data_IF_661397077658
#
_entry.id   IF_661397077658
#
_cell.length_a   1.000
_cell.length_b   1.000
_cell.length_c   1.000
_cell.angle_alpha   90.00
_cell.angle_beta   90.00
_cell.angle_gamma   90.00
#
_symmetry.space_group_name_H-M   'P 1'
#
loop_
_entity.id
_entity.type
_entity.pdbx_description
1 polymer ?
#
# COMPACT_ATOMS: atom_id res chain seq x y z
N UNK A 1 28.11 8.15 29.21
CA UNK A 1 27.11 6.52 28.17
C UNK A 1 27.48 4.94 28.89
N UNK A 2 26.50 4.51 28.77
CA UNK A 2 26.40 3.20 29.44
C UNK A 2 27.18 2.09 28.61
N UNK A 3 27.91 1.05 29.14
CA UNK A 3 28.75 0.61 28.64
C UNK A 3 28.23 -1.03 28.06
N UNK A 4 27.14 -0.91 28.41
CA UNK A 4 25.80 -2.31 28.07
C UNK A 4 25.63 -1.68 26.50
N UNK A 5 25.04 -0.36 26.70
CA UNK A 5 24.50 0.05 25.11
C UNK A 5 25.66 0.07 24.36
N UNK A 6 26.69 0.22 23.76
CA UNK A 6 27.68 0.26 23.15
C UNK A 6 27.85 -0.82 22.98
N UNK A 7 28.30 -2.47 23.67
CA UNK A 7 28.09 -3.15 23.43
C UNK A 7 27.04 -3.74 22.68
N UNK A 8 25.82 -3.48 22.76
CA UNK A 8 23.98 -3.83 22.54
C UNK A 8 24.37 -3.22 20.83
N UNK A 9 24.31 -2.08 20.71
CA UNK A 9 24.90 -1.67 19.15
C UNK A 9 25.73 -2.21 18.77
N UNK A 10 27.04 -2.82 18.75
CA UNK A 10 28.10 -3.37 17.86
C UNK A 10 28.06 -4.52 17.93
N UNK A 11 26.95 -5.56 18.73
CA UNK A 11 26.33 -7.06 18.19
C UNK A 11 25.09 -7.04 16.92
N UNK A 12 24.37 -5.99 16.97
CA UNK A 12 23.15 -5.38 15.95
C UNK A 12 24.19 -5.16 14.87
N UNK A 13 24.77 -4.30 14.66
CA UNK A 13 26.04 -3.73 13.40
C UNK A 13 26.47 -4.86 13.14
N UNK A 14 27.15 -6.37 14.02
CA UNK A 14 27.64 -7.12 13.31
C UNK A 14 26.79 -8.33 12.64
N UNK A 15 25.31 -8.28 13.61
CA UNK A 15 24.75 -8.82 12.80
C UNK A 15 24.01 -8.28 11.57
N UNK A 16 23.40 -7.11 11.72
CA UNK A 16 22.84 -6.64 10.38
C UNK A 16 23.83 -6.54 9.00
N UNK A 17 25.26 -7.06 8.95
CA UNK A 17 26.14 -7.18 7.90
C UNK A 17 26.28 -8.19 7.72
N UNK A 18 26.31 -9.31 8.74
CA UNK A 18 25.92 -10.53 8.48
C UNK A 18 24.94 -11.33 7.92
N UNK A 19 23.73 -10.73 7.89
CA UNK A 19 22.35 -11.29 7.33
C UNK A 19 22.63 -10.04 6.02
N UNK A 20 22.93 -9.08 5.77
CA UNK A 20 23.50 -8.24 4.21
C UNK A 20 24.41 -9.44 3.86
N UNK A 21 25.22 -9.80 4.10
CA UNK A 21 26.27 -10.76 3.07
C UNK A 21 25.29 -11.71 2.72
N UNK A 22 25.00 -12.73 4.03
CA UNK A 22 23.83 -14.04 3.51
C UNK A 22 22.65 -13.65 2.45
N UNK A 23 22.17 -12.57 2.66
CA UNK A 23 20.83 -12.29 1.57
C UNK A 23 21.85 -12.19 0.05
N UNK A 24 22.52 -11.38 0.28
CA UNK A 24 23.83 -11.06 -1.44
C UNK A 24 24.36 -12.17 -1.64
N UNK A 25 24.58 -13.07 -1.01
CA UNK A 25 25.16 -14.09 -1.51
C UNK A 25 24.22 -15.22 -2.00
N UNK A 26 22.37 -14.97 -1.00
CA UNK A 26 21.76 -16.29 -1.58
C UNK A 26 21.23 -15.68 -3.17
N UNK A 27 21.41 -14.23 -3.56
CA UNK A 27 20.76 -13.71 -4.91
C UNK A 27 22.28 -14.18 -6.17
N UNK A 28 23.47 -14.38 -5.35
CA UNK A 28 24.61 -14.76 -6.40
C UNK A 28 24.63 -16.29 -7.08
N UNK A 29 23.98 -17.50 -5.82
CA UNK A 29 23.94 -18.62 -5.94
C UNK A 29 21.89 -18.67 -6.66
N UNK A 30 21.39 -17.97 -6.58
CA UNK A 30 20.35 -17.92 -7.63
C UNK A 30 20.57 -17.93 -9.21
N UNK A 31 21.67 -16.65 -9.11
CA UNK A 31 22.09 -16.43 -10.43
C UNK A 31 23.00 -17.55 -11.28
N UNK A 32 23.47 -18.47 -10.47
CA UNK A 32 24.97 -19.22 -10.60
C UNK A 32 23.67 -20.31 -11.29
N UNK A 33 22.07 -20.56 -10.81
CA UNK A 33 21.50 -21.93 -10.67
C UNK A 33 20.98 -21.37 -12.15
N UNK A 34 20.15 -20.13 -12.21
CA UNK A 34 19.37 -20.11 -13.50
C UNK A 34 19.29 -18.51 -13.87
N UNK A 35 20.27 -17.64 -14.39
CA UNK A 35 20.11 -15.84 -14.28
C UNK A 35 19.38 -15.69 -14.98
N UNK A 36 18.71 -16.21 -16.61
CA UNK A 36 17.54 -15.93 -17.02
C UNK A 36 16.27 -15.96 -16.06
N UNK A 37 15.80 -17.01 -15.75
CA UNK A 37 14.72 -17.17 -15.60
C UNK A 37 14.86 -17.01 -14.05
N UNK A 38 15.51 -16.22 -13.46
CA UNK A 38 15.77 -15.40 -12.12
C UNK A 38 14.95 -13.89 -12.36
N UNK A 39 15.18 -13.49 -13.72
CA UNK A 39 14.50 -12.07 -13.86
C UNK A 39 13.27 -12.03 -14.51
N UNK A 40 12.65 -13.35 -14.50
CA UNK A 40 11.51 -13.82 -15.46
C UNK A 40 10.23 -13.60 -13.62
N UNK A 41 11.07 -13.99 -12.67
CA UNK A 41 10.28 -14.23 -11.24
C UNK A 41 10.37 -12.59 -10.61
N UNK A 42 8.93 -11.95 -10.20
CA UNK A 42 8.58 -11.03 -9.66
C UNK A 42 9.28 -10.93 -8.38
N UNK A 43 9.06 -12.78 -7.59
CA UNK A 43 9.72 -12.40 -6.57
C UNK A 43 11.29 -12.50 -6.07
N UNK A 44 11.86 -12.83 -7.18
CA UNK A 44 13.31 -12.27 -7.61
C UNK A 44 13.60 -11.65 -7.81
N UNK A 45 13.23 -10.75 -8.40
CA UNK A 45 12.81 -8.91 -8.52
C UNK A 45 12.63 -8.43 -7.50
N UNK A 46 12.31 -8.82 -6.93
CA UNK A 46 11.77 -8.07 -5.55
C UNK A 46 12.87 -8.33 -4.53
N UNK A 47 13.05 -9.22 -4.02
CA UNK A 47 14.12 -9.89 -3.18
C UNK A 47 15.99 -8.91 -3.72
N UNK A 48 16.14 -9.36 -5.14
CA UNK A 48 17.55 -8.78 -5.75
C UNK A 48 17.01 -7.08 -5.28
N UNK A 49 15.78 -6.29 -5.51
CA UNK A 49 15.99 -4.79 -5.33
C UNK A 49 16.21 -4.20 -4.20
N UNK A 50 15.14 -5.07 -3.09
CA UNK A 50 15.60 -4.55 -1.68
C UNK A 50 17.20 -4.97 -1.01
N UNK A 51 17.85 -6.20 -1.66
CA UNK A 51 19.17 -6.38 -1.64
C UNK A 51 19.72 -5.08 -2.05
N UNK A 52 19.80 -4.63 -3.11
CA UNK A 52 20.58 -3.80 -3.75
C UNK A 52 20.43 -2.55 -2.86
N UNK A 53 19.24 -1.95 -2.85
CA UNK A 53 19.11 -0.58 -2.29
C UNK A 53 19.37 -1.09 -0.32
N UNK A 54 19.38 -2.26 0.03
CA UNK A 54 20.26 -2.62 1.44
C UNK A 54 22.20 -2.09 1.55
N UNK A 55 22.69 -2.65 0.26
CA UNK A 55 23.86 -2.37 0.22
C UNK A 55 24.57 -1.32 -0.59
N UNK A 56 23.68 -0.61 -1.10
CA UNK A 56 24.45 0.57 -1.82
C UNK A 56 25.10 1.79 -0.79
N UNK A 57 24.04 1.84 0.72
CA UNK A 57 24.57 2.61 1.55
C UNK A 57 25.78 1.89 2.33
N UNK A 58 26.11 0.75 2.28
CA UNK A 58 27.06 0.16 3.16
C UNK A 58 28.35 0.65 1.86
N UNK A 59 28.27 0.35 0.95
CA UNK A 59 29.22 0.52 -0.23
C UNK A 59 29.60 1.82 -0.56
N UNK A 60 28.91 3.07 -0.23
CA UNK A 60 29.28 4.41 -0.12
C UNK A 60 30.12 4.70 1.61
N UNK A 61 29.45 4.11 2.36
CA UNK A 61 30.10 4.39 3.64
C UNK A 61 31.93 4.34 3.51
N UNK A 62 31.65 2.80 2.83
CA UNK A 62 33.05 1.82 2.73
C UNK A 62 33.97 2.97 1.72
N UNK A 63 33.54 2.88 0.78
CA UNK A 63 34.50 3.36 -0.15
C UNK A 63 34.62 5.10 -0.45
N UNK A 64 33.93 5.86 0.23
CA UNK A 64 33.79 7.18 0.32
C UNK A 64 34.50 7.99 1.68
N UNK A 65 34.77 6.84 2.82
CA UNK A 65 34.92 7.18 4.22
C UNK A 65 34.21 8.78 5.08
N UNK A 66 33.10 9.24 3.77
CA UNK A 66 32.60 10.33 4.39
C UNK A 66 31.18 9.80 5.44
N UNK A 67 30.88 10.56 5.94
CA UNK A 67 29.27 9.77 7.14
C UNK A 67 28.62 9.90 6.24
N UNK A 68 28.17 8.92 6.32
CA UNK A 68 26.47 8.20 5.14
C UNK A 68 25.52 9.60 5.40
N UNK A 69 25.49 10.42 6.55
CA UNK A 69 24.24 11.24 6.79
C UNK A 69 24.72 12.68 6.13
N UNK A 70 25.77 13.09 5.21
CA UNK A 70 26.05 14.20 4.76
C UNK A 70 25.62 14.28 3.44
N UNK A 71 25.29 12.78 2.60
CA UNK A 71 24.75 12.74 1.56
C UNK A 71 23.06 12.52 1.55
N UNK A 72 22.58 13.67 1.62
CA UNK A 72 20.54 13.36 1.76
C UNK A 72 20.25 12.20 0.68
N UNK A 73 20.81 11.91 0.04
CA UNK A 73 19.95 10.54 -0.79
C UNK A 73 20.28 9.34 -0.09
N UNK A 74 21.77 9.16 0.49
CA UNK A 74 22.34 7.99 1.39
C UNK A 74 21.48 7.97 2.63
N UNK A 75 21.28 9.07 3.73
CA UNK A 75 20.14 9.30 4.45
C UNK A 75 18.60 8.49 4.06
N UNK A 76 18.55 8.64 3.26
CA UNK A 76 17.01 8.32 2.44
C UNK A 76 17.15 6.83 2.33
N UNK A 77 17.84 6.49 1.58
CA UNK A 77 18.40 5.01 1.03
C UNK A 77 18.86 3.78 2.77
N UNK A 78 19.33 4.64 3.82
CA UNK A 78 19.01 3.68 4.78
C UNK A 78 17.88 3.71 5.29
N UNK A 79 16.73 4.76 5.18
CA UNK A 79 15.58 4.43 5.76
C UNK A 79 14.77 3.12 5.41
N UNK A 80 14.85 3.04 3.72
CA UNK A 80 14.85 1.68 3.20
C UNK A 80 15.00 0.42 3.63
N UNK A 81 16.03 0.64 4.38
CA UNK A 81 16.47 -0.46 5.38
C UNK A 81 15.41 -1.49 6.01
N UNK A 82 14.52 -0.63 6.07
CA UNK A 82 13.13 -1.47 6.62
C UNK A 82 12.65 -2.07 5.72
N UNK A 83 12.91 -1.82 4.54
CA UNK A 83 12.26 -3.09 3.46
C UNK A 83 13.04 -4.56 3.39
N UNK A 84 14.26 -4.55 3.87
CA UNK A 84 14.45 -5.91 4.02
C UNK A 84 13.85 -6.96 4.84
N UNK A 85 12.68 -6.42 6.13
CA UNK A 85 11.44 -7.00 6.43
C UNK A 85 10.52 -7.97 5.23
N UNK A 86 10.25 -7.11 4.88
CA UNK A 86 9.22 -7.34 3.39
C UNK A 86 9.66 -8.72 2.97
N UNK A 87 11.14 -8.68 2.67
CA UNK A 87 11.78 -10.05 2.34
C UNK A 87 10.94 -11.16 2.86
N UNK A 88 10.76 -11.37 4.00
CA UNK A 88 9.77 -12.43 4.54
C UNK A 88 8.06 -12.77 3.53
N UNK A 89 7.76 -11.72 3.00
CA UNK A 89 7.03 -12.45 1.53
C UNK A 89 7.25 -13.05 0.70
N UNK A 90 8.37 -13.16 0.23
CA UNK A 90 9.19 -13.48 -1.20
C UNK A 90 9.54 -14.98 -0.66
N UNK A 91 9.81 -15.28 0.74
CA UNK A 91 10.56 -16.49 1.34
C UNK A 91 9.13 -17.50 1.10
N UNK A 92 8.03 -17.03 2.22
CA UNK A 92 7.15 -17.57 2.58
C UNK A 92 6.24 -18.09 1.09
N UNK A 93 5.76 -19.05 0.28
CA UNK A 93 4.77 -19.31 -0.11
C UNK A 93 3.10 -19.31 0.19
N UNK A 94 3.20 -19.25 1.40
CA UNK A 94 1.62 -18.58 2.28
C UNK A 94 1.02 -17.28 1.64
N UNK A 95 2.32 -16.61 2.08
CA UNK A 95 2.36 -15.01 2.18
C UNK A 95 2.68 -14.31 0.71
N UNK A 96 3.00 -15.54 0.23
CA UNK A 96 3.03 -15.00 -1.36
C UNK A 96 1.70 -14.83 -2.18
N UNK A 97 0.86 -16.48 -2.01
CA UNK A 97 -0.38 -16.52 -2.27
C UNK A 97 -1.46 -15.24 -1.75
N UNK A 98 -1.63 -15.04 -0.76
CA UNK A 98 -2.12 -13.76 0.05
C UNK A 98 -1.38 -12.58 -0.86
N UNK A 99 -0.82 -11.93 -1.03
CA UNK A 99 -0.60 -10.91 -1.47
C UNK A 99 -0.84 -10.96 -3.42
N UNK A 100 -0.84 -12.19 -3.62
CA UNK A 100 -1.05 -12.32 -4.83
C UNK A 100 -2.74 -12.21 -4.84
N UNK A 101 -3.81 -12.99 -3.61
CA UNK A 101 -4.90 -12.62 -3.88
C UNK A 101 -5.53 -11.27 -3.86
N UNK A 102 -4.40 -10.15 -3.21
CA UNK A 102 -5.00 -8.89 -2.70
C UNK A 102 -4.68 -7.87 -3.70
N UNK A 103 -3.85 -8.24 -4.60
CA UNK A 103 -3.40 -7.91 -6.04
C UNK A 103 -4.37 -7.64 -6.92
N UNK A 104 -4.82 -9.31 -7.05
CA UNK A 104 -5.86 -9.31 -7.60
C UNK A 104 -7.37 -8.81 -7.41
N UNK A 105 -7.51 -8.83 -6.26
CA UNK A 105 -8.55 -7.68 -5.64
C UNK A 105 -8.24 -6.52 -6.12
N UNK A 106 -7.25 -5.85 -6.12
CA UNK A 106 -6.96 -4.38 -6.43
C UNK A 106 -7.20 -4.03 -7.55
N UNK A 107 -6.99 -4.84 -8.72
CA UNK A 107 -6.94 -4.69 -9.81
C UNK A 107 -8.41 -4.61 -10.28
N UNK A 108 -9.38 -5.52 -10.05
CA UNK A 108 -10.61 -5.02 -10.19
C UNK A 108 -11.91 -4.16 -9.41
N UNK A 109 -10.67 -3.64 -8.82
CA UNK A 109 -11.26 -1.88 -7.79
C UNK A 109 -10.45 -1.01 -8.19
N UNK A 110 -9.44 -0.88 -9.55
CA UNK A 110 -8.35 -0.33 -9.92
C UNK A 110 -9.46 1.37 -10.68
N UNK A 111 -10.91 0.99 -11.33
CA UNK A 111 -12.10 1.92 -11.89
C UNK A 111 -12.71 3.02 -10.77
N UNK A 112 -12.90 1.82 -9.44
CA UNK A 112 -13.25 2.67 -8.58
C UNK A 112 -12.73 3.76 -8.18
N UNK A 113 -11.33 2.91 -8.06
CA UNK A 113 -10.30 3.90 -7.02
C UNK A 113 -10.24 5.32 -8.28
N UNK A 114 -10.23 5.14 -9.84
CA UNK A 114 -9.44 6.06 -10.08
C UNK A 114 -10.57 6.65 -10.16
N UNK A 115 -12.06 6.46 -10.02
CA UNK A 115 -13.07 7.46 -9.76
C UNK A 115 -13.22 8.16 -8.38
N UNK A 116 -12.56 7.84 -7.89
CA UNK A 116 -12.49 8.41 -6.08
C UNK A 116 -11.37 9.37 -6.34
N UNK A 117 -10.15 9.27 -7.36
CA UNK A 117 -8.86 10.49 -7.10
C UNK A 117 -9.85 11.08 -8.02
N UNK A 118 -10.53 11.30 -9.40
CA UNK A 118 -11.16 12.25 -9.58
C UNK A 118 -11.71 12.87 -9.20
N UNK A 119 -13.25 12.45 -8.08
CA UNK A 119 -13.87 13.16 -7.21
C UNK A 119 -12.86 13.99 -6.50
N UNK A 120 -11.78 13.56 -5.59
CA UNK A 120 -11.29 14.05 -4.91
C UNK A 120 -10.48 15.19 -5.37
N UNK A 121 -10.10 14.94 -6.67
CA UNK A 121 -9.37 16.26 -7.89
C UNK A 121 -9.98 17.54 -7.39
N UNK A 122 -11.38 17.32 -7.77
CA UNK A 122 -12.47 18.26 -7.90
C UNK A 122 -12.75 18.51 -6.57
N UNK A 123 -13.29 18.20 -5.44
CA UNK A 123 -13.39 18.70 -4.26
C UNK A 123 -11.94 19.45 -3.48
N UNK A 124 -11.09 19.04 -4.02
CA UNK A 124 -9.39 19.30 -3.36
C UNK A 124 -9.76 21.17 -4.31
N UNK A 125 -10.00 21.24 -5.38
CA UNK A 125 -9.83 22.62 -5.97
C UNK A 125 -11.06 23.36 -5.40
N UNK A 126 -12.28 22.60 -5.34
CA UNK A 126 -13.47 23.53 -4.58
C UNK A 126 -13.14 24.17 -3.03
N UNK A 127 -12.28 22.82 -2.61
CA UNK A 127 -12.02 23.11 -1.13
C UNK A 127 -11.17 24.47 -1.37
N UNK A 128 -9.91 24.46 -1.95
CA UNK A 128 -8.33 25.29 -1.63
C UNK A 128 -9.80 26.89 -2.50
N UNK A 129 -10.84 27.21 -2.74
CA UNK A 129 -11.46 28.03 -3.20
C UNK A 129 -12.61 28.45 -2.26
N UNK A 130 -13.01 27.65 -1.53
CA UNK A 130 -14.25 27.85 -0.31
C UNK A 130 -13.48 28.26 0.81
N UNK A 131 -12.39 27.14 1.17
CA UNK A 131 -12.14 27.72 2.56
C UNK A 131 -10.80 28.67 2.64
N UNK A 132 -10.65 29.47 1.30
CA UNK A 132 -9.77 30.88 1.17
C UNK A 132 -9.48 31.43 2.13
N UNK A 133 -10.86 32.12 2.80
CA UNK A 133 -10.64 32.56 3.90
C UNK A 133 -10.78 32.29 4.93
N UNK A 134 -10.32 31.14 5.30
CA UNK A 134 -10.13 30.62 6.69
C UNK A 134 -8.56 30.22 6.65
N UNK A 135 -8.26 29.64 5.71
CA UNK A 135 -6.85 29.30 5.67
C UNK A 135 -6.19 30.77 5.63
N UNK A 136 -6.42 31.92 4.90
CA UNK A 136 -5.82 33.03 5.51
C UNK A 136 -6.25 33.91 6.47
N UNK A 137 -7.09 33.42 7.69
CA UNK A 137 -7.53 34.20 8.57
C UNK A 137 -6.22 33.88 9.63
N UNK A 138 -6.09 35.73 10.15
CA UNK A 138 -5.14 35.26 11.48
C UNK A 138 -5.76 34.90 12.94
N UNK A 139 -6.67 34.46 12.98
CA UNK A 139 -7.95 34.11 14.06
C UNK A 139 -6.86 33.66 14.81
N UNK A 140 -6.34 33.82 15.90
CA UNK A 140 -5.90 33.23 17.12
C UNK A 140 -6.31 31.78 17.49
N UNK A 141 -5.76 30.80 17.60
CA UNK A 141 -7.13 29.53 18.29
C UNK A 141 -7.68 28.37 16.91
N UNK A 142 -6.92 28.72 15.47
CA UNK A 142 -7.11 27.99 14.45
C UNK A 142 -6.08 26.79 14.22
N UNK A 143 -7.20 25.51 14.66
CA UNK A 143 -6.18 24.09 14.76
C UNK A 143 -5.65 23.64 13.61
N UNK A 144 -6.63 24.11 12.09
CA UNK A 144 -6.75 23.29 11.08
C UNK A 144 -6.43 24.33 10.25
N UNK A 145 -5.76 25.34 10.48
CA UNK A 145 -5.13 26.13 9.38
C UNK A 145 -4.73 25.81 7.87
N UNK A 146 -3.71 24.70 8.07
CA UNK A 146 -3.30 24.08 6.95
C UNK A 146 -4.53 23.29 5.88
N UNK A 147 -5.21 22.93 6.50
CA UNK A 147 -6.17 22.11 5.51
C UNK A 147 -6.70 23.17 4.66
N UNK A 148 -7.11 22.34 3.35
CA UNK A 148 -7.19 23.49 2.04
C UNK A 148 -6.02 24.75 1.48
N UNK A 149 -5.46 24.37 2.68
CA UNK A 149 -4.31 26.11 2.26
C UNK A 149 -3.56 25.96 0.17
N UNK A 150 -3.89 24.83 0.10
CA UNK A 150 -3.06 24.05 -1.11
C UNK A 150 -3.84 22.86 -1.58
N UNK A 151 -3.86 22.60 -2.83
CA UNK A 151 -4.10 21.56 -3.54
C UNK A 151 -3.43 20.02 -2.80
N UNK A 152 -2.33 20.17 -2.39
CA UNK A 152 -1.46 18.69 -1.31
C UNK A 152 -2.12 18.88 -0.03
N UNK A 153 -2.72 19.53 0.66
CA UNK A 153 -2.83 19.88 1.65
C UNK A 153 -5.15 19.29 2.28
N UNK A 154 -5.45 19.97 0.72
CA UNK A 154 -6.18 19.40 0.38
C UNK A 154 -6.74 18.02 -0.03
N UNK A 155 -5.94 17.12 -0.60
CA UNK A 155 -5.82 15.68 -0.42
C UNK A 155 -5.57 15.26 0.92
N UNK A 156 -4.60 15.66 1.32
CA UNK A 156 -4.90 15.11 2.73
C UNK A 156 -5.80 15.38 3.82
N UNK A 157 -6.54 16.39 3.63
CA UNK A 157 -7.64 16.76 4.57
C UNK A 157 -9.24 15.65 3.77
N UNK A 158 -8.99 16.20 2.24
CA UNK A 158 -9.54 15.01 2.01
C UNK A 158 -9.85 13.27 2.35
N UNK A 159 -8.65 12.67 2.13
CA UNK A 159 -8.05 11.27 2.84
C UNK A 159 -8.42 11.42 4.18
N UNK A 160 -8.44 12.18 5.08
CA UNK A 160 -8.73 12.38 6.46
C UNK A 160 -10.48 12.57 6.82
N UNK A 161 -11.05 12.95 5.85
CA UNK A 161 -12.44 13.40 5.99
C UNK A 161 -13.09 11.72 5.15
N UNK A 162 -12.63 11.34 3.88
CA UNK A 162 -12.73 10.08 3.38
C UNK A 162 -12.67 8.82 4.33
N UNK A 163 -11.68 8.78 5.62
CA UNK A 163 -11.63 7.92 6.48
C UNK A 163 -12.62 8.44 7.63
N UNK A 164 -13.46 9.25 7.69
CA UNK A 164 -14.51 10.04 9.13
C UNK A 164 -14.65 10.08 9.94
N UNK A 165 -12.83 10.72 10.01
CA UNK A 165 -12.15 11.13 10.71
C UNK A 165 -11.94 12.79 10.95
N UNK A 166 -11.80 13.10 12.04
CA UNK A 166 -11.72 14.31 12.56
C UNK A 166 -12.82 15.71 11.98
N UNK A 167 -13.62 15.17 10.79
CA UNK A 167 -14.77 16.49 9.72
C UNK A 167 -15.58 16.80 10.98
N UNK A 168 -15.83 16.85 11.78
CA UNK A 168 -16.54 17.76 12.92
C UNK A 168 -15.88 18.45 13.74
N UNK A 169 -14.55 18.35 14.10
CA UNK A 169 -13.69 19.51 14.07
C UNK A 169 -13.18 20.33 13.41
N UNK A 170 -12.60 19.68 12.24
CA UNK A 170 -12.86 20.98 10.88
C UNK A 170 -13.75 21.87 10.73
N UNK A 171 -15.00 21.24 11.09
CA UNK A 171 -16.43 22.18 10.85
C UNK A 171 -16.46 23.10 12.27
N UNK A 172 -16.22 22.42 13.40
CA UNK A 172 -16.40 23.60 14.50
C UNK A 172 -15.32 24.64 14.33
N UNK A 173 -14.06 24.27 13.82
CA UNK A 173 -12.82 25.58 13.75
C UNK A 173 -13.02 26.12 12.67
N UNK A 174 -13.84 26.12 11.44
CA UNK A 174 -14.21 26.79 10.13
C UNK A 174 -15.69 27.69 10.69
N UNK A 175 -16.05 27.47 11.46
CA UNK A 175 -17.41 28.21 12.37
C UNK A 175 -16.59 29.01 13.22
N UNK A 176 -15.37 29.41 13.38
CA UNK A 176 -14.66 30.19 13.95
C UNK A 176 -14.27 31.57 13.38
N UNK A 177 -14.48 31.58 11.83
CA UNK A 177 -14.30 32.25 10.91
C UNK A 177 -16.04 33.14 10.40
N UNK A 178 -15.71 34.18 10.66
CA UNK A 178 -17.24 35.06 10.12
C UNK A 178 -17.36 35.25 9.03
N UNK A 179 -16.08 35.32 8.12
CA UNK A 179 -16.06 35.60 6.59
C UNK A 179 -16.76 34.31 6.02
N UNK A 180 -16.66 33.00 6.53
CA UNK A 180 -17.46 31.77 5.90
C UNK A 180 -18.28 31.27 5.87
N UNK A 181 -19.31 31.20 4.83
CA UNK A 181 -20.90 30.45 5.25
C UNK A 181 -21.32 29.15 5.69
N UNK A 182 -21.33 29.15 7.15
CA UNK A 182 -21.46 28.09 8.01
C UNK A 182 -22.13 26.68 7.39
N UNK A 183 -23.31 26.83 6.19
CA UNK A 183 -23.86 26.00 5.99
C UNK A 183 -23.60 25.71 4.51
N UNK A 184 -22.62 26.72 4.07
CA UNK A 184 -22.22 26.11 2.87
C UNK A 184 -20.73 25.32 2.87
N UNK A 185 -20.25 25.82 4.00
CA UNK A 185 -18.72 24.34 4.60
C UNK A 185 -19.50 23.40 4.86
N UNK A 186 -20.38 23.24 5.90
CA UNK A 186 -21.01 21.96 6.35
C UNK A 186 -22.18 21.50 4.87
N UNK A 187 -22.23 21.55 3.89
CA UNK A 187 -23.07 21.57 3.27
C UNK A 187 -21.83 20.85 2.46
N UNK A 188 -20.96 20.78 1.74
CA UNK A 188 -19.32 20.58 1.44
C UNK A 188 -18.80 19.53 2.17
N UNK A 189 -18.42 19.60 3.46
CA UNK A 189 -17.87 18.32 4.21
C UNK A 189 -18.94 17.41 4.48
N UNK A 190 -20.39 17.86 4.55
CA UNK A 190 -21.25 16.47 4.15
C UNK A 190 -21.49 15.50 3.08
N UNK A 191 -21.51 16.43 1.74
CA UNK A 191 -21.36 15.42 0.80
C UNK A 191 -20.18 14.85 0.62
N UNK A 192 -19.29 15.43 0.47
CA UNK A 192 -17.95 14.74 0.63
C UNK A 192 -17.59 13.23 1.24
N UNK A 193 -18.60 13.45 3.11
CA UNK A 193 -18.50 12.39 3.65
C UNK A 193 -19.72 11.32 3.20
N UNK A 194 -20.75 11.90 2.57
CA UNK A 194 -21.91 10.81 1.78
C UNK A 194 -20.83 10.41 0.75
N UNK A 195 -20.20 10.33 -0.20
CA UNK A 195 -19.28 10.48 -1.44
C UNK A 195 -18.52 9.08 -0.99
N UNK A 196 -17.87 9.80 0.03
CA UNK A 196 -16.68 8.92 0.45
C UNK A 196 -17.45 7.25 1.07
N UNK A 197 -18.35 7.49 1.72
CA UNK A 197 -19.62 6.24 2.77
C UNK A 197 -19.57 5.29 1.72
N UNK A 198 -20.45 6.25 0.26
CA UNK A 198 -20.66 5.54 -1.21
C UNK A 198 -19.68 4.52 -1.20
N UNK A 199 -18.83 4.91 -1.93
CA UNK A 199 -17.41 4.92 -2.55
C UNK A 199 -17.19 3.37 -1.73
N UNK A 200 -17.32 3.75 -0.27
CA UNK A 200 -16.35 2.36 0.33
C UNK A 200 -16.86 1.35 0.52
N UNK A 201 -18.28 1.83 0.53
CA UNK A 201 -19.03 0.75 0.54
C UNK A 201 -19.23 -0.11 -0.77
N UNK A 202 -19.59 0.42 -1.52
CA UNK A 202 -19.27 0.19 -3.12
C UNK A 202 -18.22 -0.66 -3.20
N UNK A 203 -16.90 -0.49 -2.58
CA UNK A 203 -15.59 -1.22 -2.94
C UNK A 203 -15.93 -2.60 -2.02
N UNK A 204 -16.81 -1.99 -0.98
CA UNK A 204 -17.01 -3.70 0.10
C UNK A 204 -17.63 -4.55 -1.31
N UNK A 205 -19.11 -3.98 -1.38
CA UNK A 205 -19.85 -4.70 -2.28
C UNK A 205 -18.87 -5.42 -3.57
N UNK A 206 -18.48 -4.91 -3.97
CA UNK A 206 -17.76 -5.16 -4.88
C UNK A 206 -16.39 -6.37 -4.76
N UNK A 207 -15.76 -6.49 -3.96
CA UNK A 207 -14.85 -7.48 -3.15
C UNK A 207 -15.67 -8.34 -3.12
N UNK A 208 -16.77 -8.71 -2.16
CA UNK A 208 -17.66 -9.63 -1.81
C UNK A 208 -18.66 -10.03 -3.18
N UNK A 209 -18.89 -9.60 -3.66
CA UNK A 209 -19.41 -10.18 -5.34
C UNK A 209 -18.50 -11.00 -6.16
N UNK A 210 -16.93 -10.19 -6.05
CA UNK A 210 -15.90 -11.22 -6.94
C UNK A 210 -15.62 -12.30 -5.83
N UNK A 211 -14.92 -12.40 -5.06
CA UNK A 211 -14.85 -13.28 -4.17
C UNK A 211 -16.16 -14.66 -4.44
N UNK A 212 -17.54 -14.16 -4.21
CA UNK A 212 -18.88 -14.89 -4.57
C UNK A 212 -18.43 -15.62 -5.96
N UNK A 213 -17.93 -14.89 -6.54
CA UNK A 213 -17.84 -15.65 -8.08
C UNK A 213 -16.89 -16.52 -8.17
N UNK A 214 -16.07 -15.96 -7.46
CA UNK A 214 -14.88 -16.96 -7.82
C UNK A 214 -15.20 -18.23 -6.99
N UNK A 215 -16.05 -18.37 -6.06
CA UNK A 215 -15.89 -19.53 -5.25
C UNK A 215 -17.16 -20.19 -6.17
N UNK A 216 -18.01 -19.21 -6.54
CA UNK A 216 -18.84 -20.22 -7.95
C UNK A 216 -18.65 -20.93 -8.71
N UNK A 217 -17.92 -19.94 -9.80
CA UNK A 217 -16.97 -20.75 -10.31
C UNK A 217 -16.10 -21.64 -10.00
N UNK A 218 -15.68 -21.76 -8.80
CA UNK A 218 -14.46 -23.29 -8.11
C UNK A 218 -15.59 -24.87 -8.77
N UNK A 219 -16.39 -24.28 -7.56
CA UNK A 219 -17.81 -25.24 -7.22
C UNK A 219 -18.50 -25.44 -8.45
N UNK A 220 -18.29 -25.11 -9.97
CA UNK A 220 -19.17 -25.03 -11.00
C UNK A 220 -18.44 -25.98 -11.57
N UNK A 221 -16.62 -26.03 -11.48
CA UNK A 221 -16.04 -26.71 -12.23
C UNK A 221 -15.79 -28.12 -11.55
N UNK A 222 -16.03 -28.02 -10.15
CA UNK A 222 -16.26 -29.31 -9.55
C UNK A 222 -17.41 -30.08 -9.68
N UNK A 223 -18.27 -29.83 -10.06
CA UNK A 223 -19.66 -30.20 -10.35
C UNK A 223 -19.22 -31.18 -11.93
N UNK A 224 -19.09 -30.17 -12.65
CA UNK A 224 -18.95 -30.26 -14.48
C UNK A 224 -17.80 -31.00 -14.43
N UNK A 225 -16.68 -31.28 -13.10
CA UNK A 225 -15.33 -32.71 -12.89
C UNK A 225 -16.16 -34.18 -13.15
N UNK A 226 -17.07 -33.75 -11.97
CA UNK A 226 -18.15 -35.12 -11.37
C UNK A 226 -18.92 -35.95 -12.25
N UNK A 227 -19.36 -34.85 -13.36
CA UNK A 227 -20.33 -34.72 -14.15
C UNK A 227 -19.39 -36.06 -15.34
N UNK A 228 -18.42 -35.31 -15.50
CA UNK A 228 -17.32 -36.02 -17.04
C UNK A 228 -17.32 -37.48 -17.02
N UNK A 229 -16.29 -37.19 -14.96
CA UNK A 229 -16.08 -38.85 -14.58
C UNK A 229 -17.20 -39.61 -14.63
N UNK A 230 -18.32 -39.48 -13.78
CA UNK A 230 -19.32 -40.37 -13.88
C UNK A 230 -19.98 -40.94 -15.03
N UNK A 231 -19.77 -40.08 -16.69
CA UNK A 231 -19.81 -40.23 -18.20
C UNK A 231 -18.55 -41.33 -18.26
N UNK A 232 -17.52 -41.02 -17.84
CA UNK A 232 -16.21 -41.65 -18.43
C UNK A 232 -16.57 -43.37 -17.46
N UNK A 233 -16.87 -43.08 -16.58
CA UNK A 233 -16.82 -44.85 -15.73
C UNK A 233 -18.43 -44.81 -16.24
N UNK A 234 -19.76 -44.43 -16.89
CA UNK A 234 -20.24 -44.90 -17.26
C UNK A 234 -20.00 -46.09 -19.08
N UNK A 235 -19.16 -45.11 -19.44
CA UNK A 235 -18.75 -45.18 -20.79
C UNK A 235 -17.80 -46.81 -20.54
N UNK A 236 -17.04 -46.93 -19.53
CA UNK A 236 -15.78 -47.81 -19.46
C UNK A 236 -17.02 -49.21 -18.84
N UNK A 237 -18.25 -49.09 -18.47
CA UNK A 237 -18.68 -50.25 -17.88
C UNK A 237 -19.21 -50.62 -19.09
N UNK A 238 -19.75 -49.68 -20.15
CA UNK A 238 -20.40 -50.19 -21.39
C UNK A 238 -19.31 -51.39 -22.22
N UNK A 239 -17.92 -50.89 -22.31
CA UNK A 239 -17.32 -51.69 -22.51
C UNK A 239 -17.03 -52.72 -21.86
N UNK A 240 -16.64 -52.73 -21.07
CA UNK A 240 -16.61 -54.35 -20.23
C UNK A 240 -17.49 -55.23 -20.20
N UNK A 241 -18.55 -55.29 -20.77
CA UNK A 241 -19.95 -55.90 -20.68
C UNK A 241 -19.74 -56.05 -22.19
N UNK A 242 -19.10 -56.00 -23.04
CA UNK A 242 -19.09 -56.51 -24.39
C UNK A 242 -18.09 -57.33 -25.16
#
# INVERSE_FOLDING_TARGET
MDPKLEIVKLVLEMLDWSILAIFFLEILLKWLDNFWNFWKSTWNIFDFAVTMLSVIPEIVKVFKGVDTDDLEIVALLKKFRILRSLKIISKFRQIRLIVLAISKAFKAMTFIFLLLLVFAYIFAVVGVILFESYTRSNIEGLVYNMNFKDIYNSFITLFILFTMDHWYALLADTRKVPELDKAICGLYIILWLLIGSFVFRNIFVGIMVNNFQAIRSDLSKEVQQIEIQAKADLFKAEIINR
#
